data_IF_240357112508
#
_entry.id   IF_240357112508
#
_cell.length_a   1.000
_cell.length_b   1.000
_cell.length_c   1.000
_cell.angle_alpha   90.00
_cell.angle_beta   90.00
_cell.angle_gamma   90.00
#
_symmetry.space_group_name_H-M   'P 1'
#
loop_
_entity.id
_entity.type
_entity.pdbx_description
1 polymer ?
#
# COMPACT_ATOMS: atom_id res chain seq x y z
N UNK A 1 -1.67 -4.10 -4.67
CA UNK A 1 -0.23 -4.18 -3.99
C UNK A 1 0.63 -2.96 -3.76
N UNK A 2 0.97 -2.91 -2.42
CA UNK A 2 2.01 -0.68 -2.19
C UNK A 2 3.32 -1.30 -2.76
N UNK A 3 3.73 -2.51 -2.80
CA UNK A 3 5.30 -2.42 -2.69
C UNK A 3 5.33 -3.86 -4.18
N UNK A 4 6.46 -3.38 -4.61
CA UNK A 4 7.28 -4.75 -5.62
C UNK A 4 8.42 -4.01 -6.23
N UNK A 5 9.51 -5.36 -5.41
CA UNK A 5 10.97 -5.18 -5.58
C UNK A 5 11.43 -6.16 -6.02
N UNK A 6 12.71 -6.38 -6.92
CA UNK A 6 13.00 -7.70 -8.28
C UNK A 6 14.32 -7.57 -7.42
N UNK A 7 14.94 -8.71 -7.67
CA UNK A 7 16.25 -9.37 -7.82
C UNK A 7 16.84 -9.82 -9.38
N UNK A 8 17.16 -8.69 -9.99
CA UNK A 8 17.25 -9.00 -11.84
C UNK A 8 16.16 -8.64 -12.30
N UNK A 9 16.41 -7.96 -13.72
CA UNK A 9 14.94 -7.87 -14.30
C UNK A 9 14.18 -9.33 -14.59
N UNK A 10 12.93 -9.31 -14.09
CA UNK A 10 12.17 -10.29 -14.37
C UNK A 10 10.99 -9.74 -15.18
N UNK A 11 9.85 -9.80 -16.19
CA UNK A 11 8.90 -9.50 -16.65
C UNK A 11 7.82 -9.82 -16.33
N UNK A 12 7.49 -9.79 -15.46
CA UNK A 12 5.84 -10.64 -14.11
C UNK A 12 4.64 -9.32 -14.40
N UNK A 13 5.06 -8.20 -15.03
CA UNK A 13 4.28 -6.98 -15.25
C UNK A 13 3.45 -6.97 -16.86
N UNK A 14 4.09 -7.72 -17.94
CA UNK A 14 4.03 -8.20 -19.01
C UNK A 14 1.54 -8.88 -19.22
N UNK A 15 1.27 -8.46 -19.54
CA UNK A 15 -0.04 -8.58 -20.06
C UNK A 15 -0.89 -8.81 -18.75
N UNK A 16 -0.56 -7.94 -17.56
CA UNK A 16 -1.18 -7.85 -16.31
C UNK A 16 -2.68 -7.26 -16.67
N UNK A 17 -3.83 -7.46 -16.28
CA UNK A 17 -4.78 -6.40 -16.77
C UNK A 17 -5.00 -5.40 -15.48
N UNK A 18 -4.60 -4.42 -15.54
CA UNK A 18 -4.37 -2.98 -14.88
C UNK A 18 -5.80 -2.56 -14.13
N UNK A 19 -5.62 -1.64 -13.16
CA UNK A 19 -7.15 -1.73 -12.48
C UNK A 19 -8.40 -2.26 -11.96
N UNK A 20 -7.60 -3.30 -11.60
CA UNK A 20 -8.44 -4.86 -11.19
C UNK A 20 -7.94 -5.29 -9.83
N UNK A 21 -9.14 -5.74 -9.17
CA UNK A 21 -8.33 -6.38 -7.96
C UNK A 21 -7.84 -7.75 -7.91
N UNK A 22 -7.28 -7.96 -9.11
CA UNK A 22 -6.98 -8.98 -9.38
C UNK A 22 -5.33 -9.23 -9.78
N UNK A 23 -5.06 -7.61 -9.60
CA UNK A 23 -3.57 -7.50 -10.62
C UNK A 23 -2.25 -8.19 -9.17
N UNK A 24 -2.45 -8.27 -8.49
CA UNK A 24 -1.21 -8.66 -7.28
C UNK A 24 -1.49 -10.36 -7.04
N UNK A 25 -3.05 -10.95 -7.46
CA UNK A 25 -2.92 -12.12 -7.96
C UNK A 25 -2.04 -12.43 -9.03
N UNK A 26 -2.14 -11.78 -10.29
CA UNK A 26 -1.80 -12.28 -11.77
C UNK A 26 -0.61 -12.00 -11.64
N UNK A 27 0.15 -10.92 -11.00
CA UNK A 27 1.66 -10.97 -10.73
C UNK A 27 1.97 -12.36 -9.70
N UNK A 28 1.46 -12.56 -8.95
CA UNK A 28 2.11 -13.83 -8.24
C UNK A 28 1.79 -15.08 -9.21
N UNK A 29 0.87 -15.05 -10.05
CA UNK A 29 0.75 -16.25 -10.61
C UNK A 29 2.18 -16.46 -11.62
N UNK A 30 2.04 -15.17 -12.17
CA UNK A 30 3.19 -14.83 -13.60
C UNK A 30 4.63 -15.15 -12.85
N UNK A 31 5.04 -14.48 -11.38
CA UNK A 31 6.56 -14.89 -10.59
C UNK A 31 6.54 -16.54 -10.82
N UNK A 32 5.67 -16.80 -10.26
CA UNK A 32 5.77 -18.43 -9.31
C UNK A 32 5.72 -19.21 -10.94
N UNK A 33 5.03 -19.29 -11.76
CA UNK A 33 5.28 -19.84 -13.12
C UNK A 33 6.54 -19.47 -14.17
N UNK A 34 7.71 -18.44 -13.70
CA UNK A 34 8.65 -18.51 -13.97
C UNK A 34 9.98 -18.87 -12.93
N UNK A 35 9.39 -19.60 -12.37
CA UNK A 35 10.19 -20.52 -10.98
C UNK A 35 10.72 -19.09 -10.25
N UNK A 36 10.29 -18.23 -9.92
CA UNK A 36 10.79 -17.00 -9.14
C UNK A 36 9.99 -17.65 -7.36
N UNK A 37 11.04 -17.24 -6.35
CA UNK A 37 10.53 -16.99 -4.91
C UNK A 37 9.93 -15.64 -5.03
N UNK A 38 9.09 -15.59 -3.76
CA UNK A 38 8.37 -14.75 -3.71
C UNK A 38 8.27 -14.58 -1.89
N UNK A 39 8.62 -13.39 -1.21
CA UNK A 39 8.39 -12.69 -0.31
C UNK A 39 7.23 -11.51 -0.45
N UNK A 40 5.99 -11.97 0.99
CA UNK A 40 5.26 -10.99 0.96
C UNK A 40 5.66 -10.27 1.91
N UNK A 41 5.28 -8.80 1.90
CA UNK A 41 4.94 -7.69 3.25
C UNK A 41 3.32 -7.70 3.79
N UNK A 42 4.08 -7.64 4.93
CA UNK A 42 2.41 -6.94 5.87
C UNK A 42 1.62 -6.59 4.71
N UNK A 43 -0.33 -6.73 4.76
CA UNK A 43 -0.89 -5.89 4.34
C UNK A 43 -1.32 -4.65 4.69
N UNK A 44 -1.39 -3.78 3.80
CA UNK A 44 -1.76 -2.32 4.61
C UNK A 44 -3.06 -2.11 3.69
N UNK A 45 -3.11 -0.34 3.31
CA UNK A 45 -4.36 -0.04 2.37
C UNK A 45 -3.47 1.07 2.12
N UNK A 46 -4.35 1.35 0.46
CA UNK A 46 -4.18 2.89 0.10
C UNK A 46 -4.99 3.75 0.19
N UNK A 47 -4.89 5.02 0.03
CA UNK A 47 -5.64 6.15 0.57
C UNK A 47 -6.62 7.04 -0.69
N UNK A 48 -7.36 5.92 -1.34
CA UNK A 48 -8.34 6.45 -2.17
C UNK A 48 -9.41 7.73 -1.90
N UNK A 49 -10.35 7.20 -0.89
CA UNK A 49 -11.35 7.95 -0.42
C UNK A 49 -11.32 9.12 1.26
N UNK A 50 -12.67 9.08 1.46
CA UNK A 50 -13.07 9.43 2.94
C UNK A 50 -12.74 8.62 4.01
N UNK A 51 -13.18 7.52 3.57
CA UNK A 51 -13.20 6.53 4.78
C UNK A 51 -11.99 5.78 4.92
N UNK A 52 -11.20 5.74 3.67
CA UNK A 52 -9.45 5.27 3.91
C UNK A 52 -9.11 6.37 5.01
N UNK A 53 -9.29 7.45 4.16
CA UNK A 53 -8.99 8.74 5.41
C UNK A 53 -8.99 8.47 7.09
N UNK A 54 -10.31 8.04 6.82
CA UNK A 54 -10.70 8.31 8.60
C UNK A 54 -10.34 7.13 9.46
N UNK A 55 -9.85 5.93 8.62
CA UNK A 55 -9.23 4.69 8.87
C UNK A 55 -7.93 5.25 9.23
N UNK A 56 -7.16 6.33 7.99
CA UNK A 56 -5.40 6.38 8.67
C UNK A 56 -5.48 7.47 9.70
N UNK A 57 -6.59 7.96 10.12
CA UNK A 57 -6.57 9.11 11.01
C UNK A 57 -6.52 8.21 12.82
N UNK A 58 -7.53 6.71 12.45
CA UNK A 58 -7.92 5.80 13.60
C UNK A 58 -6.32 5.23 14.02
N UNK A 59 -5.77 4.62 12.93
CA UNK A 59 -4.57 3.83 12.94
C UNK A 59 -3.19 4.65 13.51
N UNK A 60 -3.58 6.37 12.70
CA UNK A 60 -2.40 7.17 13.39
C UNK A 60 -2.56 7.52 15.01
N UNK A 61 -3.59 7.68 15.67
CA UNK A 61 -3.81 8.47 17.00
C UNK A 61 -3.04 7.55 18.15
N UNK A 62 -3.02 7.77 18.88
CA UNK A 62 -2.65 9.41 19.92
C UNK A 62 -2.06 10.32 19.23
N UNK A 63 -0.86 9.60 18.78
CA UNK A 63 0.67 10.58 18.93
C UNK A 63 0.90 10.68 17.32
N UNK A 64 0.85 9.90 16.05
CA UNK A 64 1.41 9.70 14.70
C UNK A 64 2.69 9.28 14.74
N UNK A 65 3.15 8.05 15.58
CA UNK A 65 4.70 7.76 15.71
C UNK A 65 5.16 6.81 14.33
N UNK A 66 3.67 6.38 13.89
CA UNK A 66 3.80 5.58 12.51
C UNK A 66 4.17 6.31 11.62
N UNK A 67 3.68 7.58 11.36
CA UNK A 67 3.98 8.14 10.26
C UNK A 67 3.76 9.76 10.62
N UNK A 68 4.58 9.74 10.81
CA UNK A 68 4.79 11.51 11.61
C UNK A 68 4.65 12.97 10.40
N UNK A 69 5.50 12.72 9.60
CA UNK A 69 5.22 13.56 8.28
C UNK A 69 3.67 13.69 7.95
N UNK A 70 2.80 12.16 7.78
CA UNK A 70 1.51 12.54 7.20
C UNK A 70 0.28 13.23 8.98
N UNK A 71 0.85 12.45 9.83
CA UNK A 71 0.40 13.28 11.14
C UNK A 71 0.73 14.76 11.62
N UNK A 72 1.59 15.00 11.06
CA UNK A 72 2.03 16.64 10.86
C UNK A 72 0.88 17.26 9.64
N UNK A 73 0.72 16.67 8.77
CA UNK A 73 0.14 17.04 7.23
C UNK A 73 -1.45 17.05 8.03
N UNK A 74 -2.20 16.10 8.66
CA UNK A 74 -3.45 15.67 9.04
C UNK A 74 -3.76 17.16 9.94
N UNK A 75 -3.08 17.65 10.84
CA UNK A 75 -2.86 18.76 11.56
C UNK A 75 -3.27 20.03 11.16
N UNK A 76 -2.06 19.95 10.17
CA UNK A 76 -1.77 21.06 9.24
C UNK A 76 -3.45 21.44 8.23
N UNK A 77 -3.63 20.32 8.36
CA UNK A 77 -5.34 20.51 7.15
C UNK A 77 -6.99 20.30 8.45
N UNK A 78 -6.40 20.63 9.33
CA UNK A 78 -7.85 20.60 10.63
C UNK A 78 -8.20 19.11 10.22
N UNK A 79 -7.55 17.88 10.22
CA UNK A 79 -8.91 16.92 9.65
C UNK A 79 -8.07 15.71 11.11
N UNK A 80 -7.03 15.91 12.10
CA UNK A 80 -7.23 15.78 13.67
C UNK A 80 -7.04 16.85 15.16
N UNK A 81 -8.08 16.07 15.31
CA UNK A 81 -8.46 17.35 16.86
C UNK A 81 -7.14 18.06 17.14
N UNK A 82 -6.79 19.12 17.71
CA UNK A 82 -5.64 19.56 18.11
C UNK A 82 -6.40 19.93 19.42
N UNK A 83 -6.65 18.99 20.38
CA UNK A 83 -6.06 18.96 21.80
C UNK A 83 -5.60 20.51 22.49
#
# INVERSE_FOLDING_TARGET
>A
YYLIGQRGAHDILKNIEMSTDQVAEQIVRQARGRGLRLAELPATFDIDDGDDLARLRCELAPDGIAAPATWRALHELGLVDTD
#
